data_IF_361140141244
#
_entry.id   IF_361140141244
#
_cell.length_a   1.000
_cell.length_b   1.000
_cell.length_c   1.000
_cell.angle_alpha   90.00
_cell.angle_beta   90.00
_cell.angle_gamma   90.00
#
_symmetry.space_group_name_H-M   'P 1'
#
loop_
_entity.id
_entity.type
_entity.pdbx_description
1 polymer ?
#
# COMPACT_ATOMS: atom_id res chain seq x y z
N UNK A 1 20.91 -2.44 23.97
CA UNK A 1 20.56 -2.40 22.67
C UNK A 1 19.74 -3.57 22.44
N UNK A 2 18.35 -2.82 22.61
CA UNK A 2 17.40 -4.16 22.30
C UNK A 2 16.49 -3.49 21.02
N UNK A 3 17.00 -4.29 19.91
CA UNK A 3 16.48 -4.52 18.58
C UNK A 3 15.03 -5.16 18.93
N UNK A 4 13.81 -3.85 18.84
CA UNK A 4 12.67 -4.00 18.88
C UNK A 4 12.62 -4.46 17.13
N UNK A 5 12.00 -6.13 17.15
CA UNK A 5 11.61 -6.33 15.60
C UNK A 5 9.91 -5.86 16.11
N UNK A 6 9.65 -5.21 15.28
CA UNK A 6 7.99 -5.21 14.91
C UNK A 6 7.80 -6.03 14.29
N UNK A 7 7.09 -7.47 14.67
CA UNK A 7 6.57 -8.27 14.63
C UNK A 7 5.15 -7.99 14.11
N UNK A 8 4.90 -7.72 12.29
CA UNK A 8 3.30 -7.61 12.26
C UNK A 8 2.77 -8.64 12.53
N UNK A 9 2.08 -8.94 13.21
CA UNK A 9 1.16 -10.21 13.89
C UNK A 9 0.12 -10.90 13.35
N UNK A 10 -0.28 -9.59 12.32
CA UNK A 10 -1.72 -9.74 11.74
C UNK A 10 -1.34 -9.28 10.23
N UNK A 11 -2.11 -10.32 9.42
CA UNK A 11 -2.21 -9.55 7.92
C UNK A 11 -2.40 -7.60 7.58
N UNK A 12 -3.53 -7.74 8.83
CA UNK A 12 -4.33 -6.35 9.19
C UNK A 12 -3.27 -5.08 9.51
N UNK A 13 -2.43 -5.63 10.61
CA UNK A 13 -1.43 -4.85 10.71
C UNK A 13 -0.08 -4.35 9.62
N UNK A 14 -0.24 -5.19 8.68
CA UNK A 14 0.49 -5.15 7.39
C UNK A 14 -0.59 -4.03 6.37
N UNK A 15 -1.38 -4.62 6.89
CA UNK A 15 -2.38 -3.35 5.79
C UNK A 15 -2.73 -1.78 6.58
N UNK A 16 -2.21 -1.85 7.46
CA UNK A 16 -2.45 -0.19 8.18
C UNK A 16 -0.67 0.43 8.22
N UNK A 17 0.34 -0.69 8.51
CA UNK A 17 1.41 0.44 7.97
C UNK A 17 1.56 0.10 7.03
N UNK A 18 0.77 -0.11 5.47
CA UNK A 18 1.04 0.06 4.04
C UNK A 18 0.29 1.36 4.32
N UNK A 19 -1.05 1.23 4.28
CA UNK A 19 -2.07 2.21 4.16
C UNK A 19 -1.00 3.75 4.80
N UNK A 20 -0.64 3.58 6.43
CA UNK A 20 0.19 4.78 6.59
C UNK A 20 1.19 5.65 5.57
N UNK A 21 2.00 4.68 4.95
CA UNK A 21 3.22 5.30 3.64
C UNK A 21 2.06 5.65 2.57
N UNK A 22 0.57 4.96 2.44
CA UNK A 22 0.61 5.45 1.00
C UNK A 22 -0.49 6.95 1.77
N UNK A 23 -0.76 7.10 3.11
CA UNK A 23 -1.44 8.23 3.12
C UNK A 23 -0.56 9.32 3.12
N UNK A 24 1.06 9.36 3.38
CA UNK A 24 2.20 10.37 3.80
C UNK A 24 2.30 10.66 2.17
N UNK A 25 1.90 9.70 1.14
CA UNK A 25 2.29 9.62 -0.25
C UNK A 25 1.37 10.84 -0.59
N UNK A 26 0.19 10.57 -0.38
CA UNK A 26 -1.39 11.02 -0.79
C UNK A 26 -1.26 12.78 -0.44
N UNK A 27 -0.84 12.81 1.09
CA UNK A 27 -0.54 14.10 1.25
C UNK A 27 0.71 15.09 0.84
N UNK A 28 1.31 13.98 0.86
CA UNK A 28 2.65 15.02 -0.40
C UNK A 28 2.37 15.42 -1.65
N UNK A 29 1.52 14.77 -2.51
CA UNK A 29 1.26 14.85 -3.54
C UNK A 29 -0.31 15.88 -4.09
N UNK A 30 -1.59 15.35 -2.90
CA UNK A 30 -2.47 16.04 -2.87
C UNK A 30 -3.46 15.04 -3.85
N UNK A 31 -3.30 14.10 -4.14
CA UNK A 31 -3.81 12.75 -4.60
C UNK A 31 -3.71 11.52 -4.02
N UNK A 32 -5.03 11.28 -4.26
CA UNK A 32 -5.21 10.02 -3.76
C UNK A 32 -4.33 8.60 -4.33
N UNK A 33 -3.97 7.38 -3.89
CA UNK A 33 -3.33 6.57 -4.11
C UNK A 33 -4.24 5.85 -5.54
N UNK A 34 -5.25 5.80 -4.79
CA UNK A 34 -6.14 5.34 -6.11
C UNK A 34 -6.12 5.84 -7.72
N UNK A 35 -6.32 7.13 -7.62
CA UNK A 35 -6.11 7.98 -8.53
C UNK A 35 -4.40 8.00 -8.98
N UNK A 36 -3.93 7.98 -8.41
CA UNK A 36 -2.34 8.11 -8.87
C UNK A 36 -1.84 6.84 -9.42
N UNK A 37 -2.38 5.29 -9.05
CA UNK A 37 -1.54 4.20 -9.13
C UNK A 37 -2.79 4.14 -11.05
N UNK A 38 -3.95 4.60 -11.12
CA UNK A 38 -4.59 4.66 -12.29
C UNK A 38 -3.85 5.44 -13.47
N UNK A 39 -3.28 6.60 -13.11
CA UNK A 39 -2.89 7.33 -14.12
C UNK A 39 -1.06 6.86 -14.13
N UNK A 40 -0.50 6.24 -13.41
CA UNK A 40 0.70 5.83 -13.41
C UNK A 40 0.53 4.69 -14.34
N UNK A 41 -0.55 3.76 -14.21
CA UNK A 41 -0.91 2.36 -14.79
C UNK A 41 -1.06 2.70 -16.44
N UNK A 42 -1.23 4.52 -16.22
CA UNK A 42 -1.59 4.51 -17.91
C UNK A 42 -0.33 5.72 -18.56
N UNK A 43 0.90 4.85 -17.85
CA UNK A 43 2.14 5.78 -18.32
C UNK A 43 2.03 7.45 -18.42
N UNK A 44 1.12 7.96 -17.35
CA UNK A 44 0.83 9.37 -17.78
C UNK A 44 1.70 9.92 -16.54
N UNK A 45 2.23 9.64 -15.74
CA UNK A 45 3.01 10.08 -14.60
C UNK A 45 4.57 9.41 -14.74
N UNK A 46 5.52 9.96 -14.20
CA UNK A 46 6.84 9.93 -14.44
C UNK A 46 7.82 8.59 -13.72
N UNK A 47 8.57 8.11 -14.03
CA UNK A 47 9.03 7.08 -13.86
C UNK A 47 10.15 7.74 -12.53
N UNK A 48 9.89 8.01 -11.73
CA UNK A 48 10.43 8.34 -10.13
C UNK A 48 10.54 7.61 -9.66
N UNK A 49 11.74 7.44 -9.10
CA UNK A 49 11.95 6.69 -7.78
C UNK A 49 10.73 6.47 -6.95
N UNK A 50 10.47 7.91 -6.55
CA UNK A 50 9.12 8.29 -5.39
C UNK A 50 7.70 7.21 -6.19
N UNK A 51 7.46 7.73 -7.08
CA UNK A 51 6.88 7.43 -8.18
C UNK A 51 6.61 5.38 -8.32
N UNK A 52 7.39 4.94 -8.65
CA UNK A 52 7.68 3.41 -8.45
C UNK A 52 7.38 2.95 -7.16
N UNK A 53 7.96 3.43 -6.28
CA UNK A 53 8.02 3.17 -5.12
C UNK A 53 6.27 3.23 -4.56
N UNK A 54 5.67 4.93 -4.68
CA UNK A 54 4.50 4.58 -4.49
C UNK A 54 3.40 3.24 -5.02
N UNK A 55 3.85 2.93 -6.05
CA UNK A 55 3.27 2.40 -7.51
C UNK A 55 3.16 0.83 -6.32
N UNK A 56 4.47 0.52 -5.76
CA UNK A 56 4.54 -0.58 -5.11
C UNK A 56 3.83 -0.97 -3.97
N UNK A 57 4.05 0.43 -3.07
CA UNK A 57 2.90 0.13 -2.04
C UNK A 57 2.15 -0.01 -2.26
N UNK A 58 1.46 0.76 -3.09
CA UNK A 58 -0.37 0.94 -3.62
C UNK A 58 -0.47 -0.49 -3.81
N UNK A 59 0.43 -1.58 -5.00
CA UNK A 59 -0.09 -2.80 -5.17
C UNK A 59 0.37 -3.33 -3.78
N UNK A 60 1.03 -3.25 -3.18
CA UNK A 60 0.95 -4.41 -1.94
C UNK A 60 -0.17 -3.88 -1.00
N UNK A 61 -0.55 -3.19 -0.74
CA UNK A 61 -2.24 -2.90 -0.32
C UNK A 61 -2.90 -3.26 -0.56
N UNK A 62 -3.42 -3.26 -1.91
CA UNK A 62 -4.59 -4.41 -2.51
C UNK A 62 -4.48 -6.19 -3.05
N UNK A 63 -3.09 -6.21 -2.66
CA UNK A 63 -2.81 -8.04 -2.34
C UNK A 63 -2.60 -8.50 -0.97
N UNK A 64 -2.91 -7.26 0.06
CA UNK A 64 -2.72 -7.81 1.47
C UNK A 64 -4.20 -7.57 1.64
N UNK A 65 -5.39 -6.86 0.86
CA UNK A 65 -6.79 -6.37 1.12
C UNK A 65 -7.50 -7.50 0.40
N UNK A 66 -6.72 -8.27 -0.80
CA UNK A 66 -7.35 -9.17 -1.44
C UNK A 66 -7.29 -10.76 -0.51
N UNK A 67 -6.10 -10.94 -0.14
CA UNK A 67 -6.03 -11.70 0.83
C UNK A 67 -6.55 -11.81 2.05
N UNK A 68 -6.62 -11.11 2.56
CA UNK A 68 -8.09 -10.86 3.96
C UNK A 68 -9.10 -10.98 3.37
N UNK A 69 -9.69 -10.38 2.33
CA UNK A 69 -11.13 -10.55 1.83
C UNK A 69 -11.24 -12.16 1.55
N UNK A 70 -10.39 -12.84 0.93
CA UNK A 70 -10.65 -14.05 0.74
C UNK A 70 -10.55 -15.00 2.01
N UNK A 71 -9.69 -14.42 2.79
CA UNK A 71 -9.88 -15.55 4.22
C UNK A 71 -10.35 -15.13 4.89
N UNK A 72 -11.61 -13.72 4.71
CA UNK A 72 -13.15 -13.61 5.25
C UNK A 72 -14.15 -14.56 4.56
N UNK A 73 -13.79 -15.04 3.11
CA UNK A 73 -15.14 -15.71 2.39
C UNK A 73 -14.74 -17.21 2.64
N UNK A 74 -13.52 -17.66 3.14
CA UNK A 74 -13.36 -18.72 3.43
C UNK A 74 -13.63 -19.63 4.25
N UNK A 75 -14.62 -18.59 5.50
CA UNK A 75 -14.60 -18.63 6.92
C UNK A 75 -16.15 -18.58 6.64
N UNK A 76 -17.16 -18.27 5.71
CA UNK A 76 -18.39 -18.30 5.79
C UNK A 76 -19.53 -19.58 4.59
#
# INVERSE_FOLDING_TARGET
MRKQTTRYTSPIDALIAVAKRLNTHEIRHGMDSEDFFHEYSQGRLSDDAAFVEWANDYRHYVEIRKKIAKSLADVA
#
